data_IF_603291269327
#
_entry.id   IF_603291269327
#
_cell.length_a   1.000
_cell.length_b   1.000
_cell.length_c   1.000
_cell.angle_alpha   90.00
_cell.angle_beta   90.00
_cell.angle_gamma   90.00
#
_symmetry.space_group_name_H-M   'P 1'
#
loop_
_entity.id
_entity.type
_entity.pdbx_description
1 polymer ?
#
# COMPACT_ATOMS: atom_id res chain seq x y z
N UNK A 1 34.34 -1.28 -4.27
CA UNK A 1 33.60 0.37 -3.69
C UNK A 1 32.64 0.29 -3.90
N UNK A 2 31.61 0.85 -2.95
CA UNK A 2 30.46 1.03 -2.35
C UNK A 2 29.61 2.42 -3.75
N UNK A 3 29.22 1.81 -4.53
CA UNK A 3 28.19 2.77 -5.84
C UNK A 3 27.43 3.63 -4.94
N UNK A 4 26.68 4.64 -4.70
CA UNK A 4 25.51 5.17 -4.49
C UNK A 4 24.66 5.04 -5.45
N UNK A 5 23.46 5.19 -4.86
CA UNK A 5 22.50 6.06 -6.32
C UNK A 5 23.11 8.03 -6.73
N UNK A 6 23.66 8.13 -5.94
CA UNK A 6 24.18 9.86 -5.60
C UNK A 6 25.21 9.65 -6.74
N UNK A 7 26.30 8.88 -6.78
CA UNK A 7 27.38 8.79 -7.87
C UNK A 7 27.08 7.92 -9.38
N UNK A 8 26.31 7.15 -9.08
CA UNK A 8 25.23 7.00 -10.04
C UNK A 8 24.58 8.17 -10.90
N UNK A 9 23.74 8.90 -10.53
CA UNK A 9 22.92 10.10 -10.91
C UNK A 9 23.97 10.79 -11.28
N UNK A 10 24.77 11.29 -10.52
CA UNK A 10 25.68 12.31 -11.15
C UNK A 10 26.49 12.14 -12.17
N UNK A 11 27.06 10.63 -12.53
CA UNK A 11 27.88 10.45 -13.32
C UNK A 11 26.77 10.26 -14.93
N UNK A 12 25.79 10.01 -14.63
CA UNK A 12 24.71 9.80 -15.68
C UNK A 12 24.09 11.18 -16.21
N UNK A 13 24.29 12.34 -15.40
CA UNK A 13 23.65 13.97 -15.56
C UNK A 13 21.91 13.33 -15.14
N UNK A 14 21.59 12.74 -14.24
CA UNK A 14 20.47 12.73 -13.78
C UNK A 14 19.99 13.42 -11.98
N UNK A 15 19.29 13.93 -12.09
CA UNK A 15 18.53 14.35 -10.95
C UNK A 15 18.30 13.47 -10.05
N UNK A 16 18.92 14.16 -8.61
CA UNK A 16 18.77 12.73 -7.72
C UNK A 16 17.57 13.40 -6.39
N UNK A 17 16.59 12.84 -5.74
CA UNK A 17 15.46 13.11 -5.03
C UNK A 17 15.41 11.93 -4.07
N UNK A 18 15.70 12.05 -2.99
CA UNK A 18 15.27 11.03 -1.76
C UNK A 18 16.23 9.81 -2.22
N UNK A 19 15.38 9.23 -2.78
CA UNK A 19 15.48 7.46 -2.49
C UNK A 19 15.53 7.32 -4.27
N UNK A 20 15.49 8.03 -5.05
CA UNK A 20 15.43 7.98 -6.63
C UNK A 20 16.33 9.16 -7.57
N UNK A 21 16.45 8.77 -8.76
CA UNK A 21 17.05 9.50 -9.45
C UNK A 21 16.24 9.53 -10.94
N UNK A 22 16.54 10.65 -11.57
CA UNK A 22 15.56 10.89 -12.97
C UNK A 22 15.72 11.80 -13.91
N UNK A 23 15.45 11.66 -14.96
CA UNK A 23 16.48 12.71 -16.06
C UNK A 23 16.50 11.98 -17.60
N UNK A 24 17.07 12.28 -18.58
CA UNK A 24 17.38 11.82 -20.08
C UNK A 24 18.62 11.01 -19.63
N UNK A 25 18.34 9.85 -20.22
CA UNK A 25 19.44 8.82 -20.44
C UNK A 25 19.29 8.27 -21.72
N UNK A 26 20.01 8.18 -22.56
CA UNK A 26 20.64 7.79 -23.83
C UNK A 26 19.24 8.08 -25.06
N UNK A 27 18.47 9.45 -24.44
CA UNK A 27 17.70 9.83 -25.26
C UNK A 27 16.12 9.51 -24.84
N UNK A 28 16.00 8.71 -23.82
CA UNK A 28 14.94 8.40 -23.48
C UNK A 28 14.62 9.08 -21.50
N UNK A 29 13.80 9.59 -21.31
CA UNK A 29 13.29 9.85 -19.77
C UNK A 29 13.22 8.59 -18.63
N UNK A 30 14.19 8.73 -18.04
CA UNK A 30 14.28 7.37 -17.10
C UNK A 30 13.93 7.97 -15.62
N UNK A 31 13.56 7.16 -14.60
CA UNK A 31 13.28 6.86 -13.68
C UNK A 31 13.45 5.87 -12.84
N UNK A 32 14.40 6.02 -11.59
CA UNK A 32 15.16 4.58 -10.70
C UNK A 32 14.90 5.21 -9.79
N UNK A 33 14.30 4.26 -8.93
CA UNK A 33 14.00 4.09 -7.77
C UNK A 33 14.45 3.08 -6.48
N UNK A 34 15.32 3.69 -5.42
CA UNK A 34 16.20 2.39 -5.18
C UNK A 34 15.83 2.69 -3.48
N UNK A 35 15.29 1.71 -3.07
CA UNK A 35 14.90 1.69 -1.31
C UNK A 35 15.40 -0.10 -1.09
N UNK A 36 16.40 -0.37 -0.11
CA UNK A 36 17.20 -1.24 0.42
C UNK A 36 16.24 -2.24 1.13
N UNK A 37 14.65 -1.66 2.05
CA UNK A 37 14.16 -2.12 2.64
C UNK A 37 12.50 -2.41 1.52
N UNK A 38 12.93 -2.06 0.37
CA UNK A 38 11.42 -1.83 -0.16
C UNK A 38 11.17 -3.24 -1.29
N UNK A 39 9.76 -3.51 -1.33
CA UNK A 39 9.76 -4.41 -2.32
C UNK A 39 8.68 -4.08 -3.33
N UNK A 40 9.20 -3.89 -4.87
CA UNK A 40 10.82 -4.01 -5.40
C UNK A 40 11.82 -3.17 -4.77
N UNK A 41 12.99 -3.87 -4.51
CA UNK A 41 14.34 -3.43 -3.86
C UNK A 41 14.61 -2.66 -4.86
N UNK A 42 14.58 -2.26 -6.21
CA UNK A 42 14.50 -1.41 -7.07
C UNK A 42 13.75 -1.25 -8.09
N UNK A 43 13.38 -0.07 -8.69
CA UNK A 43 12.66 0.06 -9.89
C UNK A 43 13.21 0.96 -10.82
N UNK A 44 13.15 0.06 -11.84
CA UNK A 44 13.33 1.31 -13.59
C UNK A 44 12.17 1.60 -14.57
N UNK A 45 12.48 2.95 -14.59
CA UNK A 45 11.29 3.04 -15.32
C UNK A 45 11.43 3.47 -16.84
N UNK A 46 11.55 3.47 -17.98
CA UNK A 46 11.47 4.51 -19.21
C UNK A 46 10.45 4.52 -19.64
N UNK A 47 10.46 6.02 -20.09
CA UNK A 47 9.00 6.60 -20.72
C UNK A 47 9.44 6.68 -21.98
N UNK A 48 8.27 6.18 -22.64
CA UNK A 48 8.54 6.14 -23.74
C UNK A 48 6.83 5.37 -24.54
N UNK A 49 6.33 6.23 -26.00
CA UNK A 49 4.46 5.60 -25.91
C UNK A 49 5.11 4.10 -26.36
N UNK A 50 4.59 2.97 -25.52
CA UNK A 50 4.71 1.96 -26.31
C UNK A 50 3.70 0.92 -26.38
N UNK A 51 2.23 1.59 -26.53
CA UNK A 51 1.06 1.07 -26.94
C UNK A 51 0.87 0.59 -28.03
N UNK A 52 1.33 0.85 -29.05
CA UNK A 52 1.24 0.39 -30.80
C UNK A 52 2.58 -0.78 -30.44
N UNK A 53 3.54 -0.73 -29.73
CA UNK A 53 4.99 -1.97 -29.82
C UNK A 53 4.76 -2.70 -28.87
N UNK A 54 3.69 -2.87 -27.59
CA UNK A 54 3.65 -3.67 -26.62
C UNK A 54 4.15 -4.59 -26.22
N UNK A 55 3.57 -5.33 -27.40
CA UNK A 55 3.67 -6.92 -27.48
C UNK A 55 5.23 -7.32 -28.02
N UNK A 56 5.89 -6.48 -28.75
CA UNK A 56 7.38 -6.48 -29.19
C UNK A 56 8.15 -6.54 -27.91
N UNK A 57 7.65 -5.07 -27.30
CA UNK A 57 8.61 -5.22 -26.15
C UNK A 57 8.27 -5.95 -24.73
N UNK A 58 7.17 -6.54 -24.50
CA UNK A 58 7.26 -7.58 -23.80
C UNK A 58 7.84 -8.83 -24.22
N UNK A 59 7.58 -9.19 -25.12
CA UNK A 59 8.54 -10.06 -26.17
C UNK A 59 10.20 -10.31 -25.46
N UNK A 60 10.50 -8.84 -26.13
CA UNK A 60 11.93 -8.26 -25.57
C UNK A 60 12.48 -8.69 -24.16
N UNK A 61 11.35 -8.02 -23.40
CA UNK A 61 11.66 -7.86 -21.87
C UNK A 61 11.80 -9.94 -21.02
N UNK A 62 10.94 -10.40 -22.02
CA UNK A 62 10.78 -11.65 -21.70
C UNK A 62 12.12 -12.88 -22.09
N UNK A 63 12.19 -12.56 -22.97
CA UNK A 63 13.74 -13.15 -23.41
C UNK A 63 14.65 -12.75 -22.94
N UNK A 64 15.37 -11.62 -22.25
CA UNK A 64 16.49 -10.98 -21.64
C UNK A 64 16.13 -11.08 -20.45
N UNK A 65 14.89 -11.63 -19.63
CA UNK A 65 14.64 -10.90 -18.32
C UNK A 65 15.55 -12.01 -17.33
N UNK A 66 16.28 -13.18 -17.74
CA UNK A 66 17.26 -14.14 -17.32
C UNK A 66 18.72 -13.65 -17.10
N UNK A 67 18.86 -12.69 -18.13
CA UNK A 67 19.87 -11.98 -18.50
C UNK A 67 20.29 -10.58 -17.49
N UNK A 68 18.88 -10.43 -17.35
CA UNK A 68 19.02 -8.76 -16.52
C UNK A 68 18.71 -9.10 -15.17
N UNK A 69 17.95 -10.43 -15.06
CA UNK A 69 17.88 -11.21 -13.49
C UNK A 69 16.31 -10.04 -12.64
N UNK A 70 15.78 -9.72 -14.29
CA UNK A 70 14.32 -9.39 -13.76
C UNK A 70 13.44 -9.78 -12.95
N UNK A 71 12.94 -9.87 -11.61
CA UNK A 71 11.70 -10.05 -11.16
C UNK A 71 10.68 -10.39 -11.49
N UNK A 72 10.33 -9.05 -12.03
CA UNK A 72 9.11 -8.38 -12.78
C UNK A 72 9.28 -7.60 -13.40
N UNK A 73 8.45 -7.24 -14.85
CA UNK A 73 8.54 -6.33 -15.74
C UNK A 73 7.50 -6.37 -16.58
N UNK A 74 6.95 -4.93 -17.29
CA UNK A 74 5.49 -5.20 -18.06
C UNK A 74 6.33 -3.68 -18.82
N UNK A 75 4.86 -3.08 -19.80
CA UNK A 75 4.64 -2.07 -20.10
C UNK A 75 3.17 -0.98 -19.64
N UNK A 76 3.81 -0.22 -18.44
CA UNK A 76 2.60 0.35 -18.10
C UNK A 76 2.45 1.66 -18.10
N UNK A 77 1.32 1.79 -18.75
CA UNK A 77 0.54 3.55 -19.36
C UNK A 77 1.84 4.18 -20.16
N UNK A 78 2.48 5.09 -19.75
CA UNK A 78 3.38 5.78 -20.95
C UNK A 78 4.86 5.23 -20.60
N UNK A 79 4.82 3.92 -20.68
CA UNK A 79 6.76 3.47 -20.50
C UNK A 79 6.64 2.05 -20.07
N UNK A 80 7.63 1.73 -19.71
CA UNK A 80 7.79 0.45 -19.68
C UNK A 80 8.34 0.30 -17.94
N UNK A 81 8.36 -0.61 -17.27
CA UNK A 81 8.89 -0.69 -16.00
C UNK A 81 9.06 -2.34 -15.55
N UNK A 82 10.84 -2.26 -15.14
CA UNK A 82 11.44 -3.35 -14.86
C UNK A 82 11.80 -3.25 -13.19
N UNK A 83 11.68 -4.39 -13.02
CA UNK A 83 11.95 -4.50 -11.51
C UNK A 83 13.51 -6.06 -11.24
N UNK A 84 14.68 -5.09 -11.36
CA UNK A 84 15.61 -6.44 -11.06
C UNK A 84 15.53 -6.91 -9.97
N UNK A 85 16.61 -8.02 -9.53
CA UNK A 85 16.51 -8.84 -9.00
C UNK A 85 18.25 -8.64 -8.42
N UNK A 86 19.05 -7.79 -7.42
CA UNK A 86 20.57 -7.86 -7.12
C UNK A 86 20.76 -8.43 -6.14
N UNK A 87 21.87 -9.17 -6.21
CA UNK A 87 22.35 -10.02 -5.02
C UNK A 87 23.97 -9.43 -5.10
N UNK A 88 23.95 -8.01 -5.78
CA UNK A 88 25.99 -7.64 -5.41
C UNK A 88 25.64 -5.91 -6.20
N UNK A 89 26.18 -6.11 -7.20
CA UNK A 89 26.72 -4.69 -7.57
C UNK A 89 25.31 -4.47 -8.19
N UNK A 90 24.45 -3.17 -7.40
CA UNK A 90 23.27 -2.80 -7.58
C UNK A 90 23.44 -2.13 -9.01
N UNK A 91 24.20 -0.64 -8.77
CA UNK A 91 24.06 0.46 -9.92
C UNK A 91 25.00 0.11 -10.92
N UNK A 92 25.76 -0.84 -11.37
CA UNK A 92 26.39 -1.39 -12.45
C UNK A 92 25.19 -2.27 -13.12
N UNK A 93 24.46 -3.03 -12.67
CA UNK A 93 23.37 -3.59 -13.01
C UNK A 93 21.95 -2.81 -13.54
N UNK A 94 22.05 -1.94 -12.55
CA UNK A 94 20.99 -0.81 -13.42
C UNK A 94 21.49 -0.06 -14.84
N UNK A 95 23.22 0.25 -14.67
CA UNK A 95 23.43 0.63 -15.90
C UNK A 95 23.36 -0.41 -17.02
N UNK A 96 23.82 -1.19 -16.95
CA UNK A 96 23.75 -2.16 -17.44
C UNK A 96 22.29 -2.69 -18.53
N UNK A 97 21.33 -3.03 -17.23
CA UNK A 97 19.61 -3.07 -17.85
C UNK A 97 19.26 -1.58 -18.86
N UNK A 98 20.19 -0.81 -17.90
CA UNK A 98 19.65 1.15 -18.67
C UNK A 98 20.13 0.34 -20.25
N UNK A 99 21.57 0.50 -20.31
CA UNK A 99 21.66 0.27 -21.85
C UNK A 99 21.23 -0.25 -23.16
N UNK A 100 20.59 -1.75 -22.07
CA UNK A 100 20.30 -3.09 -23.05
C UNK A 100 19.09 -2.15 -23.59
N UNK A 101 18.28 -1.76 -22.44
CA UNK A 101 16.36 -1.11 -22.88
C UNK A 101 16.72 -0.21 -23.88
N UNK A 102 17.48 1.09 -23.69
CA UNK A 102 18.12 1.99 -24.20
C UNK A 102 17.93 2.03 -25.68
N UNK A 103 19.04 1.04 -25.86
CA UNK A 103 19.91 0.04 -27.51
C UNK A 103 18.39 -0.26 -28.02
N UNK A 104 17.72 -1.11 -27.40
CA UNK A 104 16.91 -1.76 -28.11
C UNK A 104 15.51 -1.16 -28.30
N UNK A 105 15.35 0.43 -27.83
CA UNK A 105 14.07 1.42 -27.92
C UNK A 105 14.87 2.08 -29.03
N UNK A 106 16.04 2.54 -29.40
CA UNK A 106 16.32 3.23 -30.21
C UNK A 106 16.87 2.43 -31.72
N UNK A 107 16.85 1.04 -31.57
CA UNK A 107 16.66 0.45 -33.03
C UNK A 107 15.63 -0.19 -33.48
N UNK A 108 14.80 0.28 -32.18
CA UNK A 108 13.46 -0.02 -33.21
C UNK A 108 12.54 1.20 -33.11
N UNK A 109 13.06 1.97 -32.68
CA UNK A 109 12.76 3.28 -33.20
C UNK A 109 11.36 3.97 -32.45
N UNK A 110 11.56 3.96 -31.01
CA UNK A 110 10.68 3.98 -29.92
C UNK A 110 11.13 5.53 -29.47
N UNK A 111 9.93 6.41 -29.55
CA UNK A 111 9.89 7.99 -29.22
C UNK A 111 10.45 8.42 -28.21
N UNK A 112 11.71 9.32 -27.57
CA UNK A 112 12.45 9.39 -27.03
C UNK A 112 11.98 10.61 -25.84
N UNK A 113 12.62 11.12 -25.39
CA UNK A 113 12.14 12.18 -24.57
C UNK A 113 11.58 13.36 -24.83
N UNK A 114 11.76 13.92 -26.32
CA UNK A 114 11.98 15.28 -26.92
C UNK A 114 10.34 15.19 -27.42
N UNK A 115 9.45 13.85 -27.24
CA UNK A 115 8.14 13.61 -27.85
C UNK A 115 6.57 13.32 -26.40
N UNK A 116 5.89 14.09 -26.60
CA UNK A 116 4.76 13.70 -25.94
C UNK A 116 4.47 12.46 -25.28
N UNK A 117 4.37 11.40 -24.54
CA UNK A 117 4.19 9.65 -24.69
C UNK A 117 2.55 9.59 -24.79
N UNK A 118 1.93 10.73 -24.45
CA UNK A 118 -0.19 10.50 -24.70
C UNK A 118 -0.05 10.63 -26.26
N UNK A 119 0.20 12.12 -26.86
CA UNK A 119 -0.31 12.15 -28.34
C UNK A 119 0.71 11.78 -29.22
N UNK A 120 1.99 11.67 -29.07
CA UNK A 120 2.83 10.98 -29.72
C UNK A 120 3.92 12.52 -30.72
N UNK A 121 3.20 13.82 -30.42
CA UNK A 121 3.75 15.08 -31.39
C UNK A 121 5.26 15.61 -30.27
N UNK A 122 6.09 16.01 -31.03
CA UNK A 122 6.85 16.65 -30.16
C UNK A 122 6.58 17.55 -29.25
N UNK A 123 7.77 17.82 -28.14
CA UNK A 123 6.93 18.24 -27.06
C UNK A 123 7.57 20.02 -27.27
N UNK A 124 6.74 20.78 -27.59
CA UNK A 124 7.11 22.12 -27.98
C UNK A 124 5.94 22.74 -27.46
N UNK A 125 6.38 24.69 -26.69
CA UNK A 125 5.49 24.96 -26.17
C UNK A 125 4.88 24.79 -24.83
N UNK A 126 4.03 24.60 -24.15
CA UNK A 126 4.00 24.17 -22.84
C UNK A 126 3.74 23.33 -22.31
N UNK A 127 4.90 22.62 -22.21
CA UNK A 127 5.54 21.02 -21.17
C UNK A 127 4.96 21.65 -19.70
N UNK A 128 4.39 20.29 -18.70
CA UNK A 128 4.70 20.50 -17.46
C UNK A 128 5.05 19.37 -17.48
N UNK A 129 6.19 19.48 -16.05
CA UNK A 129 6.52 17.88 -15.07
C UNK A 129 5.83 17.22 -14.49
N UNK A 130 5.06 16.25 -14.45
CA UNK A 130 4.28 15.37 -14.20
C UNK A 130 5.12 13.86 -13.54
N UNK A 131 4.30 13.71 -12.72
CA UNK A 131 4.03 12.16 -11.84
C UNK A 131 2.85 11.27 -11.93
N UNK A 132 3.12 10.41 -13.01
CA UNK A 132 2.74 9.23 -13.33
C UNK A 132 2.96 7.64 -12.65
N UNK A 133 2.08 7.04 -11.06
CA UNK A 133 2.45 6.04 -10.57
C UNK A 133 3.87 6.16 -9.91
N UNK A 134 4.35 7.28 -9.54
CA UNK A 134 5.91 7.68 -9.43
C UNK A 134 6.42 8.04 -10.24
N UNK A 135 6.37 7.44 -11.43
CA UNK A 135 7.55 7.83 -12.77
C UNK A 135 7.13 9.75 -13.24
N UNK A 136 8.28 10.28 -13.07
CA UNK A 136 8.37 11.38 -13.84
C UNK A 136 8.34 11.33 -15.18
N UNK A 137 7.94 12.31 -15.83
CA UNK A 137 8.58 12.98 -17.57
C UNK A 137 7.48 14.24 -17.27
N UNK A 138 7.42 14.35 -18.80
CA UNK A 138 7.23 15.45 -19.45
C UNK A 138 5.89 15.29 -20.48
N UNK A 139 4.75 15.82 -20.36
CA UNK A 139 3.61 15.85 -21.29
C UNK A 139 2.99 17.33 -21.35
N UNK A 140 2.44 17.55 -22.77
CA UNK A 140 1.88 18.39 -22.91
C UNK A 140 0.58 18.82 -21.92
N UNK A 141 0.72 19.40 -21.36
CA UNK A 141 -0.78 20.60 -20.30
C UNK A 141 -1.99 19.75 -20.39
N UNK A 142 -2.46 20.18 -21.87
CA UNK A 142 -3.44 19.19 -22.39
C UNK A 142 -3.75 18.15 -22.42
N UNK A 143 -2.63 17.57 -22.67
CA UNK A 143 -2.42 15.32 -22.60
C UNK A 143 -2.61 15.33 -21.31
N UNK A 144 -1.72 16.14 -20.27
CA UNK A 144 -2.21 15.72 -18.86
C UNK A 144 -3.79 16.00 -17.99
N UNK A 145 -3.96 16.98 -18.35
CA UNK A 145 -5.75 17.39 -18.11
C UNK A 145 -6.58 16.35 -18.38
N UNK A 146 -6.88 15.74 -19.43
CA UNK A 146 -7.22 14.80 -19.95
C UNK A 146 -7.12 13.35 -19.41
N UNK A 147 -5.92 13.14 -19.36
CA UNK A 147 -5.48 11.88 -18.77
C UNK A 147 -5.60 12.18 -16.77
N UNK A 148 -5.23 13.15 -16.40
CA UNK A 148 -5.64 13.12 -15.15
C UNK A 148 -7.41 13.07 -15.09
N UNK A 149 -8.34 13.88 -16.05
CA UNK A 149 -9.49 13.73 -15.67
C UNK A 149 -10.17 11.84 -15.88
N UNK A 150 -9.69 11.41 -17.12
CA UNK A 150 -9.88 10.20 -16.81
C UNK A 150 -9.63 9.18 -16.08
N UNK A 151 -8.17 9.19 -15.02
CA UNK A 151 -7.75 8.62 -13.94
C UNK A 151 -8.91 8.92 -12.76
N UNK A 152 -8.87 10.09 -12.62
CA UNK A 152 -9.93 10.35 -11.64
C UNK A 152 -11.41 10.26 -11.45
N UNK A 153 -11.24 10.23 -13.10
CA UNK A 153 -13.15 8.98 -13.33
C UNK A 153 -13.09 7.83 -12.96
N UNK A 154 -12.13 7.34 -13.71
CA UNK A 154 -11.92 5.54 -13.24
C UNK A 154 -11.60 5.42 -11.44
N UNK A 155 -11.24 5.84 -10.57
CA UNK A 155 -10.80 6.18 -9.81
C UNK A 155 -12.44 6.33 -9.01
N UNK A 156 -12.87 7.49 -9.39
CA UNK A 156 -14.28 8.09 -8.53
C UNK A 156 -15.55 6.24 -9.43
N UNK A 157 -15.65 6.00 -10.44
CA UNK A 157 -16.27 5.56 -10.72
C UNK A 157 -15.95 3.36 -9.90
N UNK A 158 -14.21 3.15 -9.57
CA UNK A 158 -14.20 2.10 -8.66
C UNK A 158 -14.89 2.24 -7.23
N UNK A 159 -15.00 3.53 -6.59
CA UNK A 159 -15.33 3.56 -5.39
C UNK A 159 -16.80 3.73 -5.33
N UNK A 160 -17.54 3.69 -6.20
CA UNK A 160 -18.64 3.34 -6.79
C UNK A 160 -19.33 2.00 -6.82
N UNK A 161 -18.48 0.99 -6.53
CA UNK A 161 -18.46 -0.57 -6.91
C UNK A 161 -17.98 -1.19 -5.64
N UNK A 162 -18.30 -0.22 -4.96
CA UNK A 162 -17.91 -0.62 -3.83
C UNK A 162 -19.01 -1.72 -2.42
N UNK A 163 -18.51 -2.79 -2.22
CA UNK A 163 -19.46 -3.80 -2.03
C UNK A 163 -19.20 -3.58 -0.11
N UNK A 164 -20.14 -1.97 0.07
CA UNK A 164 -20.06 -1.79 1.40
C UNK A 164 -20.83 -3.28 2.47
N UNK A 165 -22.15 -2.97 1.73
CA UNK A 165 -22.82 -4.28 2.95
C UNK A 165 -21.77 -5.58 3.28
N UNK A 166 -21.41 -6.35 2.33
CA UNK A 166 -20.39 -7.56 2.10
C UNK A 166 -19.36 -7.12 2.99
N UNK A 167 -18.83 -5.98 2.97
CA UNK A 167 -17.88 -5.57 3.81
C UNK A 167 -17.98 -5.55 5.16
N UNK A 168 -19.44 -4.89 5.46
CA UNK A 168 -19.68 -4.80 7.09
C UNK A 168 -19.57 -5.70 7.68
N UNK A 169 -20.24 -6.99 6.66
CA UNK A 169 -21.05 -8.36 7.50
C UNK A 169 -19.32 -8.50 7.34
N UNK A 170 -18.21 -9.02 6.78
CA UNK A 170 -17.19 -9.61 6.55
C UNK A 170 -16.65 -8.70 8.12
N UNK A 171 -16.53 -7.72 8.74
CA UNK A 171 -16.50 -6.63 9.79
C UNK A 171 -16.41 -7.55 11.13
N UNK A 172 -18.18 -7.20 10.84
CA UNK A 172 -19.14 -8.35 11.88
C UNK A 172 -18.83 -9.69 12.14
N UNK A 173 -18.06 -10.47 11.07
CA UNK A 173 -17.63 -12.24 11.25
C UNK A 173 -16.14 -11.44 12.11
N UNK A 174 -15.34 -10.89 11.34
CA UNK A 174 -13.83 -10.17 12.30
C UNK A 174 -13.98 -10.24 13.64
N UNK A 175 -15.03 -9.75 13.62
CA UNK A 175 -15.51 -8.91 15.45
C UNK A 175 -15.85 -9.80 16.02
N UNK A 176 -16.81 -10.85 15.87
CA UNK A 176 -17.50 -11.95 16.88
C UNK A 176 -16.43 -12.99 17.06
N UNK A 177 -15.41 -13.36 15.89
CA UNK A 177 -14.13 -14.33 16.28
C UNK A 177 -13.07 -13.63 17.03
N UNK A 178 -12.66 -12.72 17.12
CA UNK A 178 -12.20 -11.50 18.36
C UNK A 178 -12.68 -11.63 19.64
N UNK A 179 -14.27 -11.34 19.66
CA UNK A 179 -14.94 -11.90 20.78
C UNK A 179 -14.74 -13.02 21.38
N UNK A 180 -14.74 -14.04 20.58
CA UNK A 180 -14.55 -15.94 20.62
C UNK A 180 -13.51 -15.90 21.53
N UNK A 181 -12.76 -14.98 20.73
CA UNK A 181 -11.07 -15.24 21.62
C UNK A 181 -10.95 -14.75 23.20
N UNK A 182 -11.28 -13.28 22.66
CA UNK A 182 -11.71 -12.84 24.22
C UNK A 182 -12.36 -13.93 25.28
N UNK A 183 -13.46 -14.37 25.29
CA UNK A 183 -14.11 -15.46 26.24
C UNK A 183 -13.66 -16.19 26.74
N UNK A 184 -13.04 -16.88 25.66
CA UNK A 184 -12.17 -18.13 25.95
C UNK A 184 -10.51 -17.99 26.56
N UNK A 185 -10.15 -17.00 26.47
CA UNK A 185 -9.04 -16.39 27.58
C UNK A 185 -9.59 -15.85 28.96
N UNK A 186 -10.54 -14.98 29.02
CA UNK A 186 -11.01 -14.80 29.73
C UNK A 186 -11.57 -15.85 31.03
N UNK A 187 -12.11 -17.07 30.62
CA UNK A 187 -12.35 -18.05 31.14
C UNK A 187 -10.96 -19.18 31.64
N UNK A 188 -10.01 -18.57 30.92
CA UNK A 188 -8.93 -19.82 31.05
C UNK A 188 -7.84 -19.29 32.23
N UNK A 189 -7.90 -17.81 32.39
CA UNK A 189 -7.22 -16.94 32.93
C UNK A 189 -7.44 -15.68 33.71
N UNK A 190 -9.09 -15.59 33.57
CA UNK A 190 -9.63 -14.27 34.01
C UNK A 190 -8.91 -12.85 33.32
N UNK A 191 -8.26 -13.12 32.08
CA UNK A 191 -7.76 -11.81 31.24
C UNK A 191 -7.47 -12.21 29.74
N UNK A 192 -9.18 -11.23 29.34
CA UNK A 192 -8.95 -11.55 27.79
C UNK A 192 -8.71 -10.56 26.96
N UNK A 193 -8.08 -9.69 27.71
CA UNK A 193 -7.23 -7.75 26.78
C UNK A 193 -6.68 -8.39 25.99
N UNK A 194 -5.87 -9.23 25.20
CA UNK A 194 -5.01 -9.55 24.33
C UNK A 194 -6.33 -9.84 23.36
N UNK A 195 -6.98 -10.06 23.16
CA UNK A 195 -8.19 -10.35 22.02
C UNK A 195 -8.33 -8.64 21.53
N UNK A 196 -8.22 -7.66 22.03
CA UNK A 196 -8.56 -6.61 21.73
C UNK A 196 -8.05 -5.67 20.93
N UNK A 197 -6.28 -6.40 20.84
CA UNK A 197 -5.70 -6.15 19.68
C UNK A 197 -6.27 -6.46 18.40
N UNK A 198 -6.53 -7.37 18.44
CA UNK A 198 -6.92 -8.44 16.76
C UNK A 198 -8.28 -8.01 16.56
N UNK A 199 -9.50 -8.00 17.81
CA UNK A 199 -10.64 -7.10 17.20
C UNK A 199 -10.90 -6.38 15.92
N UNK A 200 -10.24 -5.01 16.33
CA UNK A 200 -9.94 -4.05 15.14
C UNK A 200 -9.62 -4.61 13.83
N UNK A 201 -8.74 -5.64 13.84
CA UNK A 201 -7.19 -5.55 12.80
C UNK A 201 -8.16 -6.73 12.04
N UNK A 202 -8.97 -7.81 12.67
CA UNK A 202 -9.36 -9.30 12.18
C UNK A 202 -10.74 -8.36 11.37
N UNK A 203 -11.74 -7.59 12.10
CA UNK A 203 -12.66 -6.67 11.35
C UNK A 203 -12.38 -6.52 9.89
N UNK A 204 -11.36 -5.50 10.19
CA UNK A 204 -10.64 -4.46 8.92
C UNK A 204 -9.82 -5.52 7.56
N UNK A 205 -9.70 -6.73 8.20
CA UNK A 205 -9.18 -7.91 7.03
C UNK A 205 -10.02 -8.68 6.21
N UNK A 206 -11.43 -8.61 7.71
CA UNK A 206 -12.37 -9.61 6.82
C UNK A 206 -13.37 -8.64 5.82
N UNK A 207 -13.26 -7.24 6.52
CA UNK A 207 -13.90 -6.39 5.85
C UNK A 207 -13.36 -6.37 4.33
N UNK A 208 -12.31 -6.77 3.92
CA UNK A 208 -11.50 -6.64 2.69
C UNK A 208 -11.43 -8.04 2.11
N UNK A 209 -11.48 -8.73 2.59
CA UNK A 209 -11.75 -10.17 2.56
C UNK A 209 -13.37 -10.33 1.26
N UNK A 210 -14.21 -9.90 1.99
CA UNK A 210 -15.41 -9.81 1.66
C UNK A 210 -15.53 -8.45 0.56
N UNK A 211 -14.83 -8.24 0.00
CA UNK A 211 -14.85 -7.04 -1.40
C UNK A 211 -14.90 -5.30 -1.00
N UNK A 212 -14.69 -5.60 0.09
CA UNK A 212 -14.96 -3.88 0.47
C UNK A 212 -13.80 -2.82 0.09
N UNK A 213 -13.37 -1.66 -0.44
CA UNK A 213 -12.52 -1.19 -0.68
C UNK A 213 -11.90 -0.30 0.92
N UNK A 214 -10.97 0.37 1.12
CA UNK A 214 -10.12 1.38 1.89
C UNK A 214 -11.00 2.34 1.54
N UNK A 215 -11.95 2.46 2.38
CA UNK A 215 -12.40 3.90 2.81
C UNK A 215 -12.69 4.37 4.12
N UNK A 216 -13.10 5.53 4.50
CA UNK A 216 -13.20 6.02 5.82
C UNK A 216 -13.90 5.43 6.48
N UNK A 217 -15.26 5.00 5.86
CA UNK A 217 -16.70 4.03 6.54
C UNK A 217 -15.69 2.34 6.75
N UNK A 218 -14.97 2.18 6.00
CA UNK A 218 -14.33 0.70 6.83
C UNK A 218 -13.52 0.79 7.40
N UNK A 219 -12.79 1.98 7.92
CA UNK A 219 -11.88 2.40 8.74
C UNK A 219 -12.81 2.77 10.26
N UNK A 220 -13.59 3.23 9.94
CA UNK A 220 -14.62 3.54 11.41
C UNK A 220 -15.72 2.59 11.46
N UNK A 221 -16.25 1.97 10.58
CA UNK A 221 -16.91 0.34 10.79
C UNK A 221 -16.04 -0.45 11.79
N UNK A 222 -14.96 -0.56 11.03
CA UNK A 222 -14.04 -1.42 12.10
C UNK A 222 -14.10 -1.58 12.78
N UNK A 223 -12.93 -0.12 13.33
CA UNK A 223 -12.98 0.11 15.02
C UNK A 223 -14.27 0.12 15.64
N UNK A 224 -15.37 0.52 15.55
CA UNK A 224 -16.68 0.54 15.87
C UNK A 224 -17.21 -0.89 16.47
N UNK A 225 -16.92 -1.64 15.59
CA UNK A 225 -17.61 -2.96 15.63
C UNK A 225 -17.08 -3.88 16.47
N UNK A 226 -15.22 -4.20 16.29
CA UNK A 226 -14.37 -4.14 17.22
C UNK A 226 -14.40 -3.87 18.74
N UNK A 227 -14.72 -2.49 18.86
CA UNK A 227 -14.66 -1.98 19.98
C UNK A 227 -16.36 -2.37 20.75
N UNK A 228 -16.68 -2.60 20.32
CA UNK A 228 -18.38 -3.44 20.33
C UNK A 228 -17.96 -4.82 21.14
N UNK A 229 -17.22 -5.48 20.41
CA UNK A 229 -17.21 -6.99 20.26
C UNK A 229 -16.41 -7.00 21.60
N UNK A 230 -15.01 -6.06 21.99
CA UNK A 230 -14.50 -6.14 23.20
C UNK A 230 -15.13 -6.00 24.23
N UNK A 231 -16.03 -4.89 24.23
CA UNK A 231 -16.99 -4.84 25.43
C UNK A 231 -18.09 -5.38 25.63
N UNK A 232 -18.66 -5.80 24.61
CA UNK A 232 -19.90 -7.09 24.78
C UNK A 232 -19.36 -8.25 25.34
N UNK A 233 -17.64 -8.77 24.78
CA UNK A 233 -17.33 -9.95 25.63
C UNK A 233 -16.53 -10.02 26.40
N UNK A 234 -16.53 -8.54 27.15
CA UNK A 234 -16.03 -8.01 28.68
C UNK A 234 -16.96 -8.54 29.78
N UNK A 235 -18.12 -8.06 29.26
CA UNK A 235 -19.74 -8.49 30.00
C UNK A 235 -20.03 -9.65 29.95
N UNK A 236 -19.79 -10.12 28.84
CA UNK A 236 -20.13 -11.67 29.24
C UNK A 236 -19.09 -12.49 29.66
N UNK A 237 -17.90 -12.54 30.04
CA UNK A 237 -17.07 -12.70 30.43
C UNK A 237 -17.43 -12.83 32.19
N UNK A 238 -17.39 -11.52 32.30
CA UNK A 238 -18.05 -11.36 33.52
C UNK A 238 -19.77 -11.71 33.74
N UNK A 239 -20.43 -11.76 33.15
CA UNK A 239 -21.52 -12.33 33.62
C UNK A 239 -21.38 -14.04 33.75
N UNK A 240 -20.62 -15.04 32.66
CA UNK A 240 -20.44 -16.14 33.01
C UNK A 240 -19.70 -16.53 34.56
N UNK A 241 -18.75 -15.51 34.84
CA UNK A 241 -18.15 -15.53 36.39
C UNK A 241 -19.61 -15.95 37.31
N UNK A 242 -20.09 -14.53 37.23
CA UNK A 242 -21.20 -14.31 38.11
C UNK A 242 -22.43 -15.75 38.12
N UNK A 243 -23.10 -16.27 37.14
CA UNK A 243 -24.11 -17.32 36.53
C UNK A 243 -24.14 -17.93 37.29
N UNK A 244 -23.48 -18.18 38.60
CA UNK A 244 -23.75 -19.74 39.53
C UNK A 244 -23.69 -19.10 41.31
N UNK A 245 -23.50 -18.00 41.08
CA UNK A 245 -23.46 -17.22 42.28
C UNK A 245 -24.29 -16.09 42.83
N UNK A 246 -25.05 -16.11 41.84
CA UNK A 246 -25.58 -14.50 42.15
C UNK A 246 -26.11 -13.83 40.76
N UNK A 247 -25.06 -14.05 39.91
CA UNK A 247 -25.55 -13.02 38.70
C UNK A 247 -24.59 -11.98 39.04
N UNK A 248 -25.19 -10.71 38.58
CA UNK A 248 -24.24 -9.51 38.42
C UNK A 248 -23.85 -9.21 39.91
N UNK A 249 -24.87 -9.43 41.02
CA UNK A 249 -25.04 -9.15 42.42
C UNK A 249 -23.27 -9.68 42.93
N UNK A 250 -23.41 -10.87 42.67
CA UNK A 250 -21.67 -11.38 42.61
C UNK A 250 -20.39 -10.65 42.08
N UNK A 251 -20.74 -10.45 41.13
CA UNK A 251 -19.60 -9.69 40.41
C UNK A 251 -19.23 -8.01 40.99
N UNK A 252 -20.80 -7.21 41.12
CA UNK A 252 -20.79 -6.18 42.17
C UNK A 252 -19.89 -6.54 43.26
N UNK A 253 -20.01 -7.29 44.06
CA UNK A 253 -19.99 -7.72 45.49
C UNK A 253 -18.31 -7.81 45.56
N UNK A 254 -17.72 -8.89 44.80
CA UNK A 254 -16.54 -9.33 44.35
C UNK A 254 -15.37 -8.19 43.89
N UNK A 255 -16.11 -6.74 43.18
CA UNK A 255 -15.57 -6.01 42.92
C UNK A 255 -15.14 -4.85 44.05
N UNK A 256 -15.79 -5.10 44.90
CA UNK A 256 -15.69 -4.38 46.38
C UNK A 256 -14.80 -4.69 47.63
N UNK A 257 -15.33 -6.36 47.50
CA UNK A 257 -14.81 -7.77 48.54
C UNK A 257 -13.35 -8.16 48.38
N UNK A 258 -12.88 -8.49 47.03
CA UNK A 258 -11.79 -9.01 46.53
C UNK A 258 -10.99 -8.51 45.91
N UNK A 259 -9.89 -7.64 46.35
CA UNK A 259 -8.89 -7.06 45.86
C UNK A 259 -7.98 -7.91 44.35
N UNK A 260 -7.94 -8.92 44.90
CA UNK A 260 -7.72 -10.01 43.61
C UNK A 260 -8.75 -9.48 42.25
N UNK A 261 -9.98 -10.03 42.57
CA UNK A 261 -10.47 -9.66 41.29
C UNK A 261 -10.73 -8.30 40.89
N UNK A 262 -10.69 -7.09 41.60
CA UNK A 262 -11.25 -5.73 41.44
C UNK A 262 -9.52 -5.46 40.57
N UNK A 263 -8.19 -5.98 40.79
CA UNK A 263 -7.17 -6.10 40.06
C UNK A 263 -7.27 -6.53 38.43
N UNK A 264 -7.48 -7.85 38.25
CA UNK A 264 -7.95 -8.21 37.10
C UNK A 264 -9.03 -7.85 36.34
N UNK A 265 -9.88 -7.28 37.02
CA UNK A 265 -11.56 -6.28 36.48
C UNK A 265 -10.56 -5.33 35.51
N UNK A 266 -9.41 -3.91 36.87
CA UNK A 266 -9.21 -2.92 36.18
C UNK A 266 -8.20 -3.04 35.33
N UNK A 267 -7.01 -4.26 34.96
CA UNK A 267 -6.71 -4.42 34.10
C UNK A 267 -6.75 -5.27 32.80
N UNK A 268 -7.67 -6.05 32.86
CA UNK A 268 -8.41 -5.84 31.48
C UNK A 268 -9.03 -5.35 31.22
N UNK A 269 -9.76 -3.87 31.65
CA UNK A 269 -9.94 -2.36 30.95
C UNK A 269 -8.38 -1.73 30.46
N UNK A 270 -7.45 -1.62 31.33
CA UNK A 270 -6.50 -0.60 31.00
C UNK A 270 -5.94 -1.12 30.02
N UNK A 271 -5.62 -2.67 29.92
CA UNK A 271 -4.83 -3.16 28.73
C UNK A 271 -5.57 -3.12 27.38
N UNK A 272 -7.18 -3.67 27.66
CA UNK A 272 -8.43 -3.38 26.53
C UNK A 272 -7.96 -2.23 25.72
N UNK A 273 -7.67 -0.92 26.72
CA UNK A 273 -8.10 0.26 26.28
C UNK A 273 -6.38 0.88 25.07
N UNK A 274 -5.58 0.06 25.92
CA UNK A 274 -4.16 0.21 25.28
C UNK A 274 -4.29 -0.36 23.75
N UNK A 275 -4.25 -1.76 23.91
CA UNK A 275 -4.53 -2.55 22.78
C UNK A 275 -5.26 -2.17 22.20
N UNK A 276 -6.47 -1.71 22.25
CA UNK A 276 -7.47 -1.18 21.14
C UNK A 276 -6.91 0.09 20.50
N UNK A 277 -5.93 0.66 21.38
CA UNK A 277 -5.72 2.18 21.14
C UNK A 277 -4.36 1.69 19.79
N UNK A 278 -3.39 0.83 20.13
CA UNK A 278 -2.68 0.46 19.14
C UNK A 278 -2.98 -0.31 17.68
N UNK A 279 -4.08 -1.37 17.89
CA UNK A 279 -4.61 -1.65 17.00
C UNK A 279 -5.37 -0.63 15.64
N UNK A 280 -5.80 0.69 16.59
CA UNK A 280 -6.50 1.58 15.81
C UNK A 280 -5.87 2.11 14.92
N UNK A 281 -4.33 2.62 15.57
CA UNK A 281 -3.03 3.10 14.88
C UNK A 281 -2.39 2.57 13.55
N UNK A 282 -2.25 1.27 13.89
CA UNK A 282 -1.94 0.15 13.33
C UNK A 282 -3.24 0.33 11.84
N UNK A 283 -4.32 0.15 11.85
CA UNK A 283 -5.84 -0.03 11.09
C UNK A 283 -5.44 1.51 10.29
N UNK A 284 -5.18 2.43 11.22
CA UNK A 284 -5.41 3.88 10.40
C UNK A 284 -3.94 4.06 9.56
N UNK A 285 -2.73 3.28 10.16
CA UNK A 285 -1.25 3.59 9.18
C UNK A 285 -1.45 2.89 8.31
N UNK A 286 -2.66 1.80 7.92
CA UNK A 286 -2.51 0.75 6.33
C UNK A 286 -3.65 1.33 5.77
N UNK A 287 -4.40 2.31 6.47
CA UNK A 287 -5.67 2.95 5.69
C UNK A 287 -4.76 4.14 4.90
N UNK A 288 -4.03 4.89 5.49
CA UNK A 288 -3.15 6.16 5.02
C UNK A 288 -2.02 5.91 4.12
N UNK A 289 -2.01 4.33 4.24
CA UNK A 289 -0.87 3.92 2.74
C UNK A 289 -1.56 4.01 1.74
N UNK A 290 -3.06 2.67 2.07
CA UNK A 290 -3.43 2.87 0.94
C UNK A 290 -4.06 3.86 0.16
N UNK A 291 -4.50 4.85 0.68
CA UNK A 291 -4.85 6.50 0.27
C UNK A 291 -3.45 7.03 -0.27
N UNK A 292 -2.59 7.24 -0.05
CA UNK A 292 -1.39 7.11 -0.59
C UNK A 292 -0.66 6.69 -1.78
N UNK A 293 -0.92 5.53 -2.09
CA UNK A 293 -0.95 4.79 -3.20
C UNK A 293 -1.93 4.69 -4.26
N UNK A 294 -3.22 5.49 -4.05
CA UNK A 294 -4.04 5.84 -4.88
C UNK A 294 -3.69 7.52 -5.08
N UNK A 295 -3.50 8.30 -4.52
CA UNK A 295 -3.34 9.45 -4.88
C UNK A 295 -1.91 9.83 -5.50
N UNK A 296 -1.26 8.56 -5.16
CA UNK A 296 0.31 8.74 -5.97
C UNK A 296 -0.08 8.96 -7.49
N UNK A 297 -1.16 8.32 -7.67
CA UNK A 297 -1.66 7.74 -9.63
C UNK A 297 -1.23 9.42 -10.53
N UNK A 298 -1.25 10.25 -10.30
CA UNK A 298 -1.19 11.45 -11.00
C UNK A 298 -1.39 12.88 -10.46
N UNK A 299 0.14 12.78 -10.58
CA UNK A 299 0.82 14.64 -9.75
C UNK A 299 1.32 15.65 -10.62
N UNK A 300 0.89 16.79 -10.47
CA UNK A 300 1.66 18.19 -11.34
C UNK A 300 3.03 17.99 -10.35
N UNK A 301 4.06 18.68 -10.92
CA UNK A 301 5.50 18.81 -9.53
C UNK A 301 5.80 20.58 -10.01
N UNK A 302 5.38 21.43 -10.71
CA UNK A 302 5.30 22.54 -11.20
C UNK A 302 4.20 23.11 -9.98
#
# INVERSE_FOLDING_TARGET
MKYKLKDFAADNGLTMEKNACYGIYGGYYVHVKYSPLGNPRCLISVVTRAEEKKGALEKFLARHAKEMRLADFGVVGIGLMVAPKFTGEVFGAVKSILDKIVAHLAREKFPGADVCPYCGEPLDGKTVLMTESDIRFRAHERCYGAAYAAAKAKASAELKSDKKILGLLGALLGAVLAGGIFVLMYIWCRFGAIAALFAPILSAYFYKKFGGKDTPFKLVSSCTLGTASVIGSFLLGLYIDGRGEGGWSYVLESLRSDGFYLTFFILNIVFSVLLLAGAYIYVFGNYKRSEKNAASRMNRLD
#
